data_IF_297334595821
#
_entry.id   IF_297334595821
#
_cell.length_a   1.000
_cell.length_b   1.000
_cell.length_c   1.000
_cell.angle_alpha   90.00
_cell.angle_beta   90.00
_cell.angle_gamma   90.00
#
_symmetry.space_group_name_H-M   'P 1'
#
loop_
_entity.id
_entity.type
_entity.pdbx_description
1 polymer ?
#
# COMPACT_ATOMS: atom_id res chain seq x y z
N UNK A 1 -2.30 -0.69 -35.62
CA UNK A 1 -1.98 -1.67 -36.19
C UNK A 1 -2.40 -2.57 -34.29
N UNK A 2 -3.17 -3.02 -34.18
CA UNK A 2 -4.58 -3.08 -32.32
C UNK A 2 -3.40 -4.02 -31.87
N UNK A 3 -3.11 -3.58 -30.79
CA UNK A 3 -2.56 -4.10 -29.79
C UNK A 3 -3.23 -4.18 -28.85
N UNK A 4 -4.51 -4.86 -28.99
CA UNK A 4 -5.81 -4.83 -28.17
C UNK A 4 -5.97 -6.65 -28.82
N UNK A 5 -5.75 -6.97 -30.02
CA UNK A 5 -5.77 -8.36 -30.17
C UNK A 5 -4.95 -9.91 -29.67
N UNK A 6 -3.71 -8.99 -30.00
CA UNK A 6 -2.63 -9.80 -28.85
C UNK A 6 -2.96 -10.06 -27.93
N UNK A 7 -3.80 -9.38 -26.95
CA UNK A 7 -3.94 -9.67 -25.27
C UNK A 7 -4.66 -10.40 -25.48
N UNK A 8 -6.25 -10.40 -25.77
CA UNK A 8 -7.45 -11.34 -25.99
C UNK A 8 -6.81 -12.92 -26.24
N UNK A 9 -5.52 -12.94 -26.93
CA UNK A 9 -5.38 -13.89 -27.44
C UNK A 9 -4.73 -15.28 -26.43
N UNK A 10 -4.23 -14.04 -26.06
CA UNK A 10 -3.46 -15.05 -24.76
C UNK A 10 -4.20 -15.52 -23.26
N UNK A 11 -4.63 -14.64 -23.15
CA UNK A 11 -6.34 -14.68 -22.01
C UNK A 11 -7.01 -16.36 -22.28
N UNK A 12 -7.22 -16.91 -23.67
CA UNK A 12 -7.80 -17.65 -24.11
C UNK A 12 -7.73 -19.45 -24.06
N UNK A 13 -6.21 -19.69 -23.41
CA UNK A 13 -5.61 -21.21 -23.13
C UNK A 13 -5.53 -21.07 -21.66
N UNK A 14 -6.42 -20.60 -20.55
CA UNK A 14 -6.72 -20.88 -18.84
C UNK A 14 -8.18 -21.24 -19.30
N UNK A 15 -8.42 -22.70 -19.17
CA UNK A 15 -9.61 -23.86 -19.20
C UNK A 15 -9.97 -24.00 -17.56
N UNK A 16 -10.87 -23.42 -17.55
CA UNK A 16 -10.94 -24.10 -15.85
C UNK A 16 -11.68 -25.43 -15.71
N UNK A 17 -10.83 -25.98 -14.63
CA UNK A 17 -11.65 -27.40 -14.51
C UNK A 17 -12.82 -27.87 -13.36
N UNK A 18 -14.15 -28.09 -14.09
CA UNK A 18 -15.31 -28.01 -13.55
C UNK A 18 -14.84 -29.16 -12.10
N UNK A 19 -15.16 -29.05 -11.23
CA UNK A 19 -15.04 -30.08 -9.54
C UNK A 19 -16.57 -30.19 -9.75
N UNK A 20 -16.99 -31.45 -9.74
CA UNK A 20 -18.11 -32.11 -9.43
C UNK A 20 -18.82 -32.11 -8.14
N UNK A 21 -19.77 -31.34 -7.81
CA UNK A 21 -20.24 -31.60 -6.17
C UNK A 21 -20.92 -32.63 -6.14
N UNK A 22 -20.44 -33.07 -5.14
CA UNK A 22 -21.17 -34.63 -4.54
C UNK A 22 -22.14 -34.47 -3.75
N UNK A 23 -23.00 -34.81 -3.50
CA UNK A 23 -24.34 -34.26 -2.59
C UNK A 23 -24.19 -35.57 -1.66
N UNK A 24 -24.28 -34.68 0.34
CA UNK A 24 -24.30 -36.86 1.33
C UNK A 24 -25.42 -36.99 1.49
N UNK A 25 -25.47 -37.84 1.51
CA UNK A 25 -27.33 -39.01 1.74
C UNK A 25 -26.86 -38.38 3.06
N UNK A 26 -28.54 -38.60 3.64
CA UNK A 26 -28.76 -38.97 4.96
C UNK A 26 -28.62 -40.15 5.63
N UNK A 27 -28.34 -40.17 6.87
CA UNK A 27 -28.79 -40.98 7.83
C UNK A 27 -29.49 -40.89 8.85
N UNK A 28 -29.94 -42.20 9.72
CA UNK A 28 -31.55 -41.99 10.24
C UNK A 28 -31.42 -42.02 11.49
N UNK A 29 -32.60 -41.06 11.82
CA UNK A 29 -32.98 -40.88 13.19
C UNK A 29 -33.21 -41.91 14.06
N UNK A 30 -32.92 -42.07 15.29
CA UNK A 30 -33.28 -42.69 16.44
C UNK A 30 -34.10 -42.32 17.56
N UNK A 31 -35.45 -42.49 17.83
CA UNK A 31 -36.08 -41.86 18.96
C UNK A 31 -35.99 -42.73 20.31
N UNK A 32 -36.15 -41.88 21.28
CA UNK A 32 -36.01 -42.33 22.18
C UNK A 32 -36.87 -42.99 23.20
N UNK A 33 -37.52 -43.74 24.09
CA UNK A 33 -37.75 -44.52 24.52
C UNK A 33 -38.59 -43.68 26.02
N UNK A 34 -40.04 -43.85 26.29
CA UNK A 34 -40.54 -42.77 27.30
C UNK A 34 -40.22 -42.76 28.49
N UNK A 35 -40.07 -43.58 29.11
CA UNK A 35 -39.78 -44.01 30.35
C UNK A 35 -38.83 -43.53 31.18
N UNK A 36 -38.22 -42.89 31.25
CA UNK A 36 -36.92 -42.04 32.21
C UNK A 36 -37.24 -41.04 32.86
N UNK A 37 -37.46 -40.91 34.19
CA UNK A 37 -38.02 -39.57 35.00
C UNK A 37 -36.76 -39.75 35.27
N UNK A 38 -35.53 -38.49 34.59
CA UNK A 38 -34.66 -37.65 35.46
C UNK A 38 -34.68 -36.37 35.63
N UNK A 39 -34.44 -35.82 36.71
CA UNK A 39 -34.33 -34.20 36.80
C UNK A 39 -32.86 -33.43 36.55
N UNK A 40 -33.76 -32.77 35.03
CA UNK A 40 -33.26 -31.61 33.90
C UNK A 40 -32.08 -30.75 35.13
N UNK A 41 -30.60 -31.29 35.02
CA UNK A 41 -29.42 -30.33 34.97
C UNK A 41 -29.73 -29.38 33.94
N UNK A 42 -29.78 -27.88 33.89
CA UNK A 42 -29.43 -27.05 33.18
C UNK A 42 -28.01 -27.63 31.71
N UNK A 43 -28.74 -27.82 30.46
CA UNK A 43 -28.06 -28.18 29.90
C UNK A 43 -27.55 -26.91 28.94
N UNK A 44 -26.22 -26.38 29.10
CA UNK A 44 -25.87 -25.45 28.57
C UNK A 44 -25.65 -25.67 27.01
N UNK A 45 -26.14 -25.81 26.09
CA UNK A 45 -26.63 -25.59 24.56
C UNK A 45 -25.23 -25.21 24.18
N UNK A 46 -24.31 -25.96 24.31
CA UNK A 46 -22.95 -25.21 23.60
C UNK A 46 -24.04 -25.87 22.38
N UNK A 47 -24.19 -24.63 21.31
CA UNK A 47 -24.20 -25.13 19.94
C UNK A 47 -22.97 -25.25 19.25
N UNK A 48 -23.04 -26.40 18.59
CA UNK A 48 -21.86 -26.84 17.52
C UNK A 48 -21.14 -26.02 16.77
N UNK A 49 -20.96 -24.80 17.12
CA UNK A 49 -19.89 -24.29 15.89
C UNK A 49 -19.45 -25.36 15.12
N UNK A 50 -19.35 -26.19 14.54
CA UNK A 50 -18.67 -26.87 13.41
C UNK A 50 -19.35 -26.96 11.67
N UNK A 51 -19.56 -25.58 12.01
CA UNK A 51 -19.01 -25.23 10.23
C UNK A 51 -17.91 -24.16 10.36
N UNK A 52 -16.90 -24.24 9.33
CA UNK A 52 -15.82 -23.79 9.12
C UNK A 52 -16.49 -22.36 8.80
N UNK A 53 -16.61 -21.42 9.95
CA UNK A 53 -17.29 -19.58 9.35
C UNK A 53 -16.14 -19.45 8.68
N UNK A 54 -16.53 -19.45 7.44
CA UNK A 54 -15.68 -18.13 6.33
C UNK A 54 -15.97 -17.18 6.60
N UNK A 55 -14.42 -16.84 7.18
CA UNK A 55 -14.37 -15.42 7.90
C UNK A 55 -14.20 -14.48 6.01
N UNK A 56 -15.10 -14.89 5.23
CA UNK A 56 -15.87 -13.74 4.43
C UNK A 56 -16.76 -12.90 4.72
N UNK A 57 -16.18 -11.55 5.08
CA UNK A 57 -17.11 -10.66 5.70
C UNK A 57 -18.69 -10.31 4.86
N UNK A 58 -19.59 -10.65 5.69
CA UNK A 58 -20.93 -10.99 5.75
C UNK A 58 -21.39 -9.36 4.85
N UNK A 59 -22.06 -9.55 4.16
CA UNK A 59 -22.74 -8.27 3.72
C UNK A 59 -23.80 -7.88 4.80
N UNK A 60 -23.94 -6.83 4.97
CA UNK A 60 -24.45 -6.10 6.14
C UNK A 60 -25.63 -5.75 5.74
N UNK A 61 -27.06 -6.00 6.41
CA UNK A 61 -28.44 -5.63 5.81
C UNK A 61 -28.73 -4.32 5.42
N UNK A 62 -29.82 -4.39 4.46
CA UNK A 62 -30.41 -3.17 4.29
C UNK A 62 -30.55 -1.79 4.90
N UNK A 63 -30.51 -1.99 6.07
CA UNK A 63 -30.95 -1.00 6.92
C UNK A 63 -29.51 -0.51 7.21
N UNK A 64 -28.40 -0.84 7.20
CA UNK A 64 -27.21 -0.21 7.37
C UNK A 64 -26.54 0.37 6.09
N UNK A 65 -27.34 0.01 4.80
CA UNK A 65 -26.82 1.14 3.36
C UNK A 65 -26.23 2.49 3.80
N UNK A 66 -27.23 3.12 4.18
CA UNK A 66 -26.96 4.69 4.50
C UNK A 66 -25.69 4.76 5.25
N UNK A 67 -24.72 3.87 5.81
CA UNK A 67 -23.57 4.46 6.79
C UNK A 67 -22.35 3.46 6.36
N UNK A 68 -22.97 3.00 4.70
CA UNK A 68 -21.56 2.75 4.00
C UNK A 68 -20.79 3.75 4.05
N UNK A 69 -21.22 4.97 3.29
CA UNK A 69 -20.41 6.03 3.09
C UNK A 69 -19.87 6.90 4.27
N UNK A 70 -20.13 6.53 5.38
CA UNK A 70 -19.48 7.05 6.68
C UNK A 70 -18.36 5.79 7.21
N UNK A 71 -18.57 4.61 7.11
CA UNK A 71 -17.42 3.78 6.89
C UNK A 71 -16.64 3.80 6.24
N UNK A 72 -16.27 4.05 4.57
CA UNK A 72 -15.41 4.53 3.91
C UNK A 72 -15.14 5.42 4.18
N UNK A 73 -15.33 6.33 4.64
CA UNK A 73 -14.80 7.99 4.78
C UNK A 73 -13.77 7.13 6.77
N UNK A 74 -14.36 6.89 7.60
CA UNK A 74 -13.76 6.12 8.87
C UNK A 74 -12.16 5.29 8.64
N UNK A 75 -12.81 4.71 7.12
CA UNK A 75 -11.35 3.79 6.64
C UNK A 75 -10.75 5.00 5.87
N UNK A 76 -10.96 5.81 5.20
CA UNK A 76 -9.68 6.70 4.85
C UNK A 76 -9.34 7.19 5.74
N UNK A 77 -9.77 7.45 6.68
CA UNK A 77 -8.89 8.04 7.61
C UNK A 77 -7.84 7.01 8.82
N UNK A 78 -8.27 5.82 8.76
CA UNK A 78 -7.59 4.94 9.55
C UNK A 78 -6.82 4.48 8.46
N UNK A 79 -6.15 4.45 7.29
CA UNK A 79 -5.65 3.76 5.83
C UNK A 79 -3.93 3.63 6.39
N UNK A 80 -3.76 5.33 6.60
CA UNK A 80 -1.78 5.17 7.21
C UNK A 80 -1.59 4.84 8.71
N UNK A 81 -2.73 5.21 9.56
CA UNK A 81 -2.41 4.53 11.00
C UNK A 81 -2.54 3.58 11.14
N UNK A 82 -3.61 2.60 10.35
CA UNK A 82 -4.08 1.88 10.76
C UNK A 82 -5.00 0.64 10.11
N UNK A 83 -3.84 0.22 8.86
CA UNK A 83 -4.52 -0.51 7.48
C UNK A 83 -5.14 -1.77 8.13
N UNK A 84 -5.10 -2.47 8.74
CA UNK A 84 -5.42 -3.94 9.28
C UNK A 84 -7.31 -3.41 9.62
N UNK A 85 -7.56 -2.48 9.87
CA UNK A 85 -9.27 -1.54 10.27
C UNK A 85 -9.72 -1.31 9.69
N UNK A 86 -8.62 0.05 8.51
CA UNK A 86 -9.31 0.15 7.34
C UNK A 86 -9.81 -1.10 6.23
N UNK A 87 -8.60 -1.99 6.42
CA UNK A 87 -9.44 -3.03 5.24
C UNK A 87 -10.26 -4.18 5.32
N UNK A 88 -10.54 -3.90 6.70
CA UNK A 88 -11.83 -4.46 7.07
C UNK A 88 -13.21 -3.37 7.53
N UNK A 89 -12.95 -2.32 7.37
CA UNK A 89 -13.72 -1.25 7.06
C UNK A 89 -13.90 -1.58 5.77
N UNK A 90 -12.95 -1.15 3.93
CA UNK A 90 -13.57 -1.09 2.93
C UNK A 90 -13.98 -2.76 2.56
N UNK A 91 -13.67 -3.97 3.09
CA UNK A 91 -14.34 -4.83 2.74
C UNK A 91 -16.06 -4.98 2.98
N UNK A 92 -16.12 -4.61 4.25
CA UNK A 92 -17.81 -4.31 4.76
C UNK A 92 -18.48 -3.60 4.01
N UNK A 93 -17.49 -2.12 3.32
CA UNK A 93 -18.51 -1.70 2.46
C UNK A 93 -18.43 -2.08 1.13
N UNK A 94 -17.64 -2.93 0.42
CA UNK A 94 -17.58 -3.42 -0.88
C UNK A 94 -18.81 -4.60 -0.52
N UNK A 95 -18.56 -5.63 0.07
CA UNK A 95 -19.57 -6.69 0.23
C UNK A 95 -21.09 -5.90 0.47
N UNK A 96 -21.54 -5.15 1.06
CA UNK A 96 -22.54 -4.48 1.46
C UNK A 96 -22.82 -3.62 -0.05
N UNK A 97 -21.87 -3.28 -0.69
CA UNK A 97 -22.75 -2.61 -2.43
C UNK A 97 -22.79 -3.86 -3.19
N UNK A 98 -21.55 -4.91 -2.97
CA UNK A 98 -21.90 -5.40 -3.86
C UNK A 98 -23.01 -6.41 -4.30
N UNK A 99 -23.66 -6.50 -2.62
CA UNK A 99 -24.94 -7.65 -2.17
C UNK A 99 -26.48 -6.42 -2.77
N UNK A 100 -26.15 -5.31 -2.49
CA UNK A 100 -27.30 -4.57 -2.66
C UNK A 100 -27.28 -3.74 -3.68
N UNK A 101 -26.32 -3.05 -4.21
CA UNK A 101 -26.45 -2.28 -5.53
C UNK A 101 -25.48 -3.07 -6.77
N UNK A 102 -25.16 -4.18 -6.50
CA UNK A 102 -24.39 -4.64 -7.72
C UNK A 102 -22.67 -4.58 -7.53
N UNK A 103 -21.87 -5.50 -8.49
CA UNK A 103 -20.74 -5.25 -8.78
C UNK A 103 -20.06 -4.18 -9.11
N UNK A 104 -20.79 -3.66 -10.31
CA UNK A 104 -20.58 -2.64 -11.18
C UNK A 104 -21.02 -0.92 -10.53
N UNK A 105 -21.49 -1.16 -9.64
CA UNK A 105 -21.96 0.10 -8.82
C UNK A 105 -20.63 1.09 -8.92
N UNK A 106 -20.75 2.26 -8.68
CA UNK A 106 -19.38 3.30 -8.46
C UNK A 106 -19.30 2.75 -6.56
N UNK A 107 -19.59 2.98 -6.14
CA UNK A 107 -19.39 2.86 -4.61
C UNK A 107 -18.77 1.33 -4.57
N UNK A 108 -19.48 0.18 -5.33
CA UNK A 108 -18.56 -1.20 -5.11
C UNK A 108 -17.46 -0.96 -5.29
N UNK A 109 -16.96 -0.27 -6.86
CA UNK A 109 -15.78 -0.03 -7.15
C UNK A 109 -14.81 0.65 -6.50
N UNK A 110 -15.18 1.59 -5.97
CA UNK A 110 -14.55 2.61 -4.55
C UNK A 110 -14.15 2.00 -3.67
N UNK A 111 -15.09 0.59 -3.00
CA UNK A 111 -14.52 -0.28 -2.03
C UNK A 111 -13.70 -0.72 -2.47
N UNK A 112 -13.70 -1.70 -3.64
CA UNK A 112 -13.07 -2.39 -4.55
C UNK A 112 -11.34 -2.10 -4.26
N UNK A 113 -11.22 -0.77 -5.11
CA UNK A 113 -9.90 -0.27 -5.09
C UNK A 113 -9.37 0.22 -4.04
N UNK A 114 -9.55 0.64 -2.45
CA UNK A 114 -9.57 1.15 -1.30
C UNK A 114 -8.95 -0.04 -0.74
N UNK A 115 -9.62 -1.27 -1.14
CA UNK A 115 -9.11 -2.75 -0.04
C UNK A 115 -8.11 -3.50 -1.16
N UNK A 116 -7.68 -3.46 -2.48
CA UNK A 116 -6.70 -2.96 -2.92
C UNK A 116 -5.66 -2.18 -2.67
N UNK A 117 -5.74 -1.25 -2.75
CA UNK A 117 -4.53 -0.22 -1.74
C UNK A 117 -3.91 -0.84 -0.66
N UNK A 118 -5.07 -0.99 0.69
CA UNK A 118 -4.73 -1.12 1.54
C UNK A 118 -3.94 -2.41 1.90
N UNK A 119 -4.58 -3.71 1.02
CA UNK A 119 -3.67 -4.69 1.03
C UNK A 119 -2.22 -4.47 0.26
N UNK A 120 -1.87 -3.90 -1.13
CA UNK A 120 -0.66 -3.21 -0.98
C UNK A 120 0.48 -2.50 0.04
N UNK A 121 -0.53 -1.62 0.78
CA UNK A 121 0.12 -0.91 1.88
C UNK A 121 0.58 -2.03 3.20
N UNK A 122 -0.12 -3.43 3.42
CA UNK A 122 0.29 -4.31 3.90
C UNK A 122 1.17 -5.73 3.48
N UNK A 123 1.72 -5.38 1.89
CA UNK A 123 2.71 -5.62 1.53
C UNK A 123 1.89 -7.11 0.73
N UNK A 124 0.86 -7.07 0.75
CA UNK A 124 -0.02 -8.65 0.13
C UNK A 124 -0.33 -8.24 -1.09
N UNK A 125 1.12 -8.14 -1.89
CA UNK A 125 0.91 -7.45 -3.30
C UNK A 125 -0.05 -8.30 -4.18
N UNK A 126 0.12 -9.83 -4.18
CA UNK A 126 -0.94 -10.70 -5.17
C UNK A 126 -2.29 -10.06 -4.69
N UNK A 127 -2.68 -10.74 -3.48
CA UNK A 127 -3.97 -10.43 -3.15
C UNK A 127 -4.26 -8.72 -3.46
N UNK A 128 -3.84 -7.61 -3.22
CA UNK A 128 -4.23 -6.48 -3.93
C UNK A 128 -4.26 -6.52 -4.97
N UNK A 129 -3.73 -7.06 -6.08
CA UNK A 129 -3.52 -7.23 -7.89
C UNK A 129 -4.55 -8.06 -7.80
N UNK A 130 -5.17 -8.85 -7.07
CA UNK A 130 -6.61 -9.83 -7.53
C UNK A 130 -7.25 -8.66 -7.41
N UNK A 131 -7.84 -7.95 -6.40
CA UNK A 131 -8.91 -7.02 -6.38
C UNK A 131 -8.52 -6.00 -7.05
N UNK A 132 -7.93 -4.91 -7.21
CA UNK A 132 -7.41 -4.36 -8.73
C UNK A 132 -7.87 -4.49 -9.95
N UNK A 133 -7.08 -5.57 -9.97
CA UNK A 133 -7.07 -6.42 -11.51
C UNK A 133 -9.09 -6.88 -12.02
N UNK A 134 -9.12 -6.95 -11.04
CA UNK A 134 -11.00 -7.83 -10.59
C UNK A 134 -11.57 -6.06 -10.93
N UNK A 135 -11.39 -5.07 -10.31
CA UNK A 135 -12.28 -3.69 -10.46
C UNK A 135 -11.71 -3.02 -11.87
N UNK A 136 -10.21 -2.99 -11.96
CA UNK A 136 -10.48 -2.96 -13.33
C UNK A 136 -10.98 -3.28 -14.55
N UNK A 137 -10.97 -4.86 -14.71
CA UNK A 137 -12.19 -5.45 -15.62
C UNK A 137 -13.65 -4.58 -15.71
N UNK A 138 -14.30 -4.31 -14.58
CA UNK A 138 -15.62 -3.96 -14.06
C UNK A 138 -15.84 -2.50 -14.48
N UNK A 139 -14.62 -1.64 -14.76
CA UNK A 139 -14.81 0.15 -14.50
C UNK A 139 -15.24 -0.06 -15.79
N UNK A 140 -15.96 1.02 -16.29
CA UNK A 140 -16.39 1.55 -17.74
C UNK A 140 -14.60 2.55 -18.14
N UNK A 141 -14.37 2.36 -19.18
CA UNK A 141 -13.49 3.03 -19.41
C UNK A 141 -13.78 4.76 -19.63
N UNK A 142 -14.54 5.03 -19.52
CA UNK A 142 -15.26 6.26 -19.56
C UNK A 142 -15.48 6.32 -18.44
N UNK A 143 -15.48 5.89 -17.48
CA UNK A 143 -15.40 6.17 -15.82
C UNK A 143 -14.00 7.32 -15.20
N UNK A 144 -13.96 8.44 -14.90
CA UNK A 144 -12.91 8.91 -14.02
C UNK A 144 -12.39 7.74 -12.95
N UNK A 145 -13.23 7.31 -12.93
CA UNK A 145 -12.64 5.62 -11.78
C UNK A 145 -11.99 5.03 -12.23
N UNK A 146 -11.60 4.85 -13.59
CA UNK A 146 -10.96 3.96 -14.80
C UNK A 146 -9.79 4.42 -14.27
N UNK A 147 -9.47 5.92 -13.52
CA UNK A 147 -8.07 6.31 -14.20
C UNK A 147 -7.48 6.03 -12.35
N UNK A 148 -8.61 6.37 -11.54
CA UNK A 148 -8.02 5.77 -10.54
C UNK A 148 -7.67 4.44 -9.31
N UNK A 149 -7.97 3.36 -10.74
CA UNK A 149 -7.74 2.01 -10.71
C UNK A 149 -6.18 1.94 -11.15
N UNK A 150 -5.94 2.99 -11.91
CA UNK A 150 -4.91 2.60 -12.93
C UNK A 150 -3.61 2.67 -11.99
N UNK A 151 -3.61 3.89 -11.37
CA UNK A 151 -2.27 3.92 -10.03
C UNK A 151 -2.01 3.23 -8.78
N UNK A 152 -2.76 2.70 -8.26
CA UNK A 152 -2.61 1.67 -7.76
C UNK A 152 -1.98 0.73 -7.93
N UNK A 153 -2.94 -0.14 -9.44
CA UNK A 153 -2.76 -1.13 -10.10
C UNK A 153 -1.69 -1.36 -10.71
N UNK A 154 -1.10 -0.07 -11.28
CA UNK A 154 0.81 0.65 -11.70
C UNK A 154 1.96 0.24 -10.17
N UNK A 155 1.54 0.75 -9.31
CA UNK A 155 2.11 0.61 -7.96
C UNK A 155 2.21 -1.06 -7.81
N UNK A 156 1.81 -1.68 -7.20
CA UNK A 156 1.41 -3.62 -7.52
C UNK A 156 1.98 -4.01 -8.27
N UNK A 157 1.87 -3.76 -9.68
CA UNK A 157 2.66 -4.16 -10.67
C UNK A 157 4.06 -3.64 -10.05
N UNK A 158 4.89 -2.72 -10.43
CA UNK A 158 6.11 -2.24 -10.00
C UNK A 158 7.00 -3.15 -8.73
N UNK A 159 5.92 -3.41 -7.66
CA UNK A 159 6.30 -4.20 -6.48
C UNK A 159 6.51 -5.77 -6.87
N UNK A 160 5.70 -6.04 -7.62
CA UNK A 160 5.75 -7.53 -8.05
C UNK A 160 6.88 -7.51 -9.22
N UNK A 161 7.79 -6.68 -9.96
CA UNK A 161 9.05 -6.52 -10.47
C UNK A 161 8.08 -6.20 -12.23
N UNK A 162 7.34 -6.24 -12.60
CA UNK A 162 6.18 -6.10 -13.42
C UNK A 162 6.80 -4.47 -14.04
N UNK A 163 7.62 -4.02 -14.29
CA UNK A 163 8.18 -2.81 -14.46
C UNK A 163 7.74 -2.36 -16.17
N UNK A 164 7.25 -2.86 -16.97
CA UNK A 164 6.79 -2.27 -18.32
C UNK A 164 5.38 -2.14 -18.14
N UNK A 165 4.93 -2.95 -17.35
CA UNK A 165 3.73 -3.56 -17.06
C UNK A 165 3.09 -1.46 -16.45
N UNK A 166 3.42 -1.58 -15.23
CA UNK A 166 3.74 -0.31 -13.86
C UNK A 166 3.93 1.04 -15.14
N UNK A 167 5.16 0.67 -15.89
CA UNK A 167 5.27 1.79 -16.60
C UNK A 167 3.59 2.51 -17.70
N UNK A 168 3.40 1.58 -18.21
CA UNK A 168 2.39 1.52 -19.21
C UNK A 168 0.93 2.00 -18.37
N UNK A 169 0.75 1.54 -17.37
CA UNK A 169 -0.46 2.47 -16.42
C UNK A 169 0.12 3.61 -16.04
N UNK A 170 1.34 4.01 -15.21
CA UNK A 170 1.49 5.50 -14.79
C UNK A 170 1.88 6.18 -15.59
N UNK A 171 2.76 6.59 -16.88
CA UNK A 171 2.27 7.06 -17.76
C UNK A 171 1.28 7.50 -17.83
N UNK A 172 0.42 6.68 -18.71
CA UNK A 172 -1.24 7.02 -18.63
C UNK A 172 -1.71 7.58 -17.46
N UNK A 173 -1.60 7.50 -16.45
CA UNK A 173 -2.27 8.13 -15.50
C UNK A 173 -1.82 9.34 -15.42
N UNK A 174 -0.41 9.73 -15.40
CA UNK A 174 0.40 11.11 -15.10
C UNK A 174 -0.17 12.19 -16.76
N UNK A 175 -0.57 11.68 -18.24
CA UNK A 175 -1.11 11.99 -19.15
C UNK A 175 -2.23 12.48 -18.72
N UNK A 176 -3.40 11.59 -18.29
CA UNK A 176 -4.69 12.17 -17.80
C UNK A 176 -4.55 13.23 -17.00
N UNK A 177 -3.88 13.25 -15.66
CA UNK A 177 -4.23 14.45 -14.68
C UNK A 177 -3.19 15.49 -15.63
N UNK A 178 -2.68 15.34 -16.48
CA UNK A 178 -2.27 16.97 -16.62
C UNK A 178 -3.07 16.85 -17.92
N UNK A 179 -4.00 16.23 -18.81
CA UNK A 179 -5.03 17.01 -19.61
C UNK A 179 -5.99 17.56 -19.08
N UNK A 180 -6.39 16.88 -17.67
CA UNK A 180 -7.58 17.34 -17.00
C UNK A 180 -7.43 18.48 -15.86
N UNK A 181 -6.00 18.76 -15.38
CA UNK A 181 -5.86 19.42 -14.21
C UNK A 181 -4.95 20.50 -14.59
N UNK A 182 -3.92 20.35 -15.45
CA UNK A 182 -3.07 20.66 -15.76
C UNK A 182 -1.60 20.88 -15.36
N UNK A 183 -0.68 20.78 -15.76
CA UNK A 183 0.98 20.26 -15.39
C UNK A 183 1.43 20.97 -14.13
N UNK A 184 0.77 22.26 -13.83
CA UNK A 184 0.88 22.28 -12.25
C UNK A 184 0.22 21.82 -11.37
N UNK A 185 -0.56 21.06 -11.50
CA UNK A 185 -2.18 20.71 -10.50
C UNK A 185 -1.23 19.63 -9.57
N UNK A 186 -0.99 19.65 -8.31
CA UNK A 186 -0.61 18.83 -6.92
C UNK A 186 -0.81 17.24 -7.79
N UNK A 187 -2.07 16.85 -7.83
CA UNK A 187 -2.40 15.46 -8.56
C UNK A 187 -1.15 15.40 -9.46
N UNK A 188 -1.21 16.01 -10.68
CA UNK A 188 -0.41 15.54 -11.96
C UNK A 188 0.86 15.89 -11.50
N UNK A 189 1.22 16.44 -10.42
CA UNK A 189 2.64 16.53 -9.60
C UNK A 189 3.52 15.28 -9.09
N UNK A 190 2.06 14.98 -8.61
CA UNK A 190 1.74 13.71 -7.54
C UNK A 190 2.14 11.74 -8.64
N UNK A 191 1.37 12.36 -9.67
CA UNK A 191 0.84 11.21 -10.70
C UNK A 191 2.78 11.22 -11.35
N UNK A 192 3.58 12.07 -11.51
CA UNK A 192 4.97 12.38 -11.85
C UNK A 192 5.81 11.98 -10.88
N UNK A 193 5.47 11.77 -9.83
CA UNK A 193 6.59 11.24 -8.85
C UNK A 193 6.21 9.84 -8.96
N UNK A 194 4.85 8.95 -9.21
CA UNK A 194 4.86 7.75 -9.59
C UNK A 194 5.96 7.26 -10.77
N UNK A 195 6.06 8.04 -11.70
CA UNK A 195 6.54 8.11 -12.83
C UNK A 195 8.31 7.91 -12.90
N UNK A 196 8.52 9.09 -11.86
CA UNK A 196 9.93 9.22 -11.51
C UNK A 196 10.35 7.58 -10.91
N UNK A 197 9.45 7.07 -10.31
CA UNK A 197 9.76 6.13 -9.01
C UNK A 197 9.56 4.80 -10.10
N UNK A 198 8.85 4.55 -11.51
CA UNK A 198 8.50 3.60 -12.19
C UNK A 198 10.35 3.88 -13.00
N UNK A 199 10.69 4.60 -13.64
CA UNK A 199 12.10 5.06 -14.52
C UNK A 199 13.31 4.38 -13.19
N UNK A 200 13.02 4.62 -11.68
CA UNK A 200 14.00 4.29 -11.06
C UNK A 200 14.17 2.86 -11.12
N UNK A 201 13.26 1.81 -10.75
CA UNK A 201 13.13 0.69 -11.33
C UNK A 201 13.63 0.23 -12.77
N UNK A 202 13.78 0.67 -13.71
CA UNK A 202 13.88 0.19 -15.42
C UNK A 202 15.39 0.85 -15.08
N UNK A 203 16.39 1.09 -14.46
CA UNK A 203 17.24 1.90 -14.14
C UNK A 203 18.11 3.01 -14.89
N UNK A 204 16.52 3.60 -15.20
CA UNK A 204 17.13 5.32 -16.08
C UNK A 204 16.98 6.25 -14.86
N UNK A 205 17.56 5.95 -14.39
CA UNK A 205 17.87 7.14 -13.16
C UNK A 205 18.03 8.61 -13.67
N UNK A 206 18.64 9.12 -14.51
CA UNK A 206 18.48 10.30 -15.45
C UNK A 206 17.23 10.66 -16.08
N UNK A 207 15.82 10.23 -16.23
CA UNK A 207 14.55 10.71 -16.87
C UNK A 207 14.03 10.75 -15.19
N UNK A 208 14.47 9.79 -14.03
CA UNK A 208 13.70 9.68 -13.09
C UNK A 208 14.11 11.16 -11.86
N UNK A 209 15.41 11.16 -12.04
CA UNK A 209 15.71 12.80 -11.47
C UNK A 209 15.35 14.06 -12.01
N UNK A 210 15.81 13.83 -13.75
CA UNK A 210 15.02 15.14 -14.14
C UNK A 210 13.50 15.33 -13.63
N UNK A 211 12.53 14.45 -13.85
CA UNK A 211 10.99 14.98 -13.06
C UNK A 211 10.93 15.07 -11.43
N UNK A 212 11.65 14.18 -10.97
CA UNK A 212 11.68 14.68 -9.70
C UNK A 212 12.07 15.89 -9.12
N UNK A 213 13.27 16.34 -9.83
CA UNK A 213 13.43 17.99 -9.64
C UNK A 213 12.30 18.94 -10.23
N UNK A 214 11.51 18.37 -11.20
CA UNK A 214 11.07 19.29 -11.77
C UNK A 214 9.86 19.76 -11.32
N UNK A 215 9.28 18.43 -10.27
CA UNK A 215 8.42 18.28 -9.58
C UNK A 215 8.27 19.29 -8.45
N UNK A 216 9.64 19.37 -8.08
CA UNK A 216 10.14 19.74 -6.65
C UNK A 216 10.19 21.12 -6.90
N UNK A 217 10.98 21.48 -8.22
CA UNK A 217 10.89 22.98 -8.75
C UNK A 217 9.68 24.16 -8.79
N UNK A 218 8.76 22.95 -9.22
CA UNK A 218 7.40 23.08 -9.97
C UNK A 218 6.13 23.84 -8.36
N UNK A 219 6.42 22.72 -7.82
CA UNK A 219 6.08 22.74 -6.27
C UNK A 219 6.23 24.16 -5.43
N UNK A 220 7.76 24.68 -5.29
CA UNK A 220 8.29 25.59 -4.69
C UNK A 220 7.70 26.41 -5.28
N UNK A 221 7.82 26.69 -7.05
CA UNK A 221 7.30 28.09 -7.52
C UNK A 221 5.83 28.60 -6.95
N UNK A 222 4.86 27.50 -6.71
CA UNK A 222 3.52 27.67 -6.35
C UNK A 222 3.34 28.08 -5.16
N UNK A 223 4.08 27.75 -3.96
CA UNK A 223 3.98 27.57 -2.94
C UNK A 223 3.93 29.73 -2.08
N UNK A 224 2.88 30.31 -2.77
CA UNK A 224 2.50 31.65 -2.35
C UNK A 224 2.52 31.96 -0.95
N UNK A 225 3.49 32.33 -0.31
CA UNK A 225 3.38 32.98 1.10
C UNK A 225 2.51 32.43 2.27
N UNK A 226 1.90 31.00 1.96
CA UNK A 226 1.02 30.70 3.13
C UNK A 226 1.42 29.23 3.30
N UNK A 227 1.57 28.37 4.19
CA UNK A 227 1.25 27.47 4.83
C UNK A 227 0.49 26.56 4.26
N UNK A 228 0.44 26.38 2.66
CA UNK A 228 -0.45 25.58 2.11
C UNK A 228 0.13 23.57 2.08
N UNK A 229 -0.64 22.66 3.21
CA UNK A 229 -0.22 21.76 3.17
C UNK A 229 -0.02 20.79 2.20
N UNK A 230 -0.64 20.72 1.12
CA UNK A 230 -1.02 20.44 -0.12
C UNK A 230 0.53 20.46 -0.92
N UNK A 231 1.04 21.66 -1.42
CA UNK A 231 1.89 22.06 -2.09
C UNK A 231 3.04 21.67 -1.12
N UNK A 232 3.48 21.49 0.31
CA UNK A 232 4.40 21.13 0.94
C UNK A 232 4.62 19.75 0.70
N UNK A 233 3.34 19.17 0.78
CA UNK A 233 3.39 17.59 1.02
C UNK A 233 3.83 17.12 -0.58
N UNK A 234 3.65 17.64 -1.58
CA UNK A 234 4.43 17.61 -2.88
C UNK A 234 5.99 17.43 -2.82
N UNK A 235 6.08 18.97 -2.26
CA UNK A 235 7.79 19.07 -1.82
C UNK A 235 8.61 17.74 -1.68
N UNK A 236 7.93 17.91 -0.53
CA UNK A 236 8.51 16.93 0.68
C UNK A 236 8.48 15.37 -0.32
N UNK A 237 6.93 14.50 -0.89
CA UNK A 237 7.68 12.95 -2.06
C UNK A 237 8.21 13.30 -2.32
N UNK A 238 8.84 14.59 -3.22
CA UNK A 238 9.20 14.86 -4.12
C UNK A 238 10.81 15.04 -4.19
N UNK A 239 11.22 15.17 -3.20
CA UNK A 239 12.46 15.45 -2.03
C UNK A 239 12.92 14.26 -1.83
N UNK A 240 11.84 13.56 -0.91
CA UNK A 240 11.98 11.67 -1.04
C UNK A 240 12.48 11.30 -1.83
N UNK A 241 12.00 10.68 -3.15
CA UNK A 241 11.97 10.70 -4.33
C UNK A 241 13.27 10.73 -5.12
N UNK A 242 13.64 12.40 -4.96
CA UNK A 242 14.79 12.72 -5.49
C UNK A 242 16.13 12.51 -4.48
N UNK A 243 15.97 12.97 -3.07
CA UNK A 243 17.30 11.87 -2.67
C UNK A 243 17.44 10.40 -2.42
N UNK A 244 16.62 9.25 -2.59
CA UNK A 244 16.31 8.42 -3.02
C UNK A 244 17.77 7.88 -4.63
N UNK A 245 16.72 8.87 -5.21
CA UNK A 245 17.91 8.66 -6.89
C UNK A 245 18.69 9.19 -6.93
N UNK A 246 19.37 10.22 -6.19
CA UNK A 246 20.71 10.91 -5.94
C UNK A 246 22.11 9.93 -4.94
N UNK A 247 21.18 9.00 -4.00
CA UNK A 247 21.41 7.63 -3.10
C UNK A 247 22.02 6.48 -4.43
N UNK A 248 20.80 6.86 -4.70
CA UNK A 248 20.84 5.32 -6.16
C UNK A 248 22.41 5.37 -7.50
N UNK A 249 22.43 7.01 -7.61
CA UNK A 249 23.16 7.29 -8.50
C UNK A 249 24.80 7.49 -7.92
N UNK A 250 25.18 7.86 -6.21
CA UNK A 250 26.12 7.97 -5.63
C UNK A 250 26.47 9.45 -4.94
N UNK A 251 25.17 10.34 -5.25
CA UNK A 251 25.43 11.14 -4.23
C UNK A 251 24.82 11.48 -3.45
N UNK A 252 25.75 10.12 -2.32
CA UNK A 252 24.80 10.26 -0.98
C UNK A 252 24.91 11.13 -0.37
N UNK A 253 25.78 12.27 -0.56
CA UNK A 253 25.76 13.82 0.32
C UNK A 253 24.63 14.25 0.47
N UNK A 254 24.47 14.64 -0.99
CA UNK A 254 23.32 15.39 -0.96
C UNK A 254 21.72 14.49 -1.08
N UNK A 255 21.52 13.48 -1.26
CA UNK A 255 20.79 12.46 -0.91
C UNK A 255 20.48 12.28 0.85
N UNK A 256 21.26 12.06 1.09
CA UNK A 256 20.94 11.67 2.46
C UNK A 256 20.37 13.03 3.48
N UNK A 257 20.86 13.98 3.26
CA UNK A 257 20.13 15.30 3.70
C UNK A 257 18.36 15.64 3.01
N UNK A 258 18.22 15.38 1.85
CA UNK A 258 16.89 15.34 1.33
C UNK A 258 16.20 14.29 2.34
N UNK A 259 16.52 12.88 2.12
CA UNK A 259 16.14 11.95 3.00
C UNK A 259 15.69 12.49 5.14
N UNK A 260 16.93 13.14 5.06
CA UNK A 260 16.96 13.48 6.66
C UNK A 260 15.85 14.56 6.91
N UNK A 261 16.13 15.82 5.75
CA UNK A 261 14.83 17.03 5.78
C UNK A 261 13.54 16.48 5.82
N UNK A 262 13.21 15.33 4.83
CA UNK A 262 12.40 15.03 4.72
C UNK A 262 11.77 14.30 5.65
N UNK A 263 12.14 13.59 6.96
CA UNK A 263 11.94 12.81 7.84
C UNK A 263 11.36 14.17 9.03
N UNK A 264 12.85 15.47 9.10
CA UNK A 264 12.08 15.85 9.47
C UNK A 264 11.03 16.93 9.91
N UNK A 265 10.59 17.10 8.58
CA UNK A 265 9.47 17.72 8.10
C UNK A 265 8.40 16.83 8.46
N UNK A 266 8.01 15.66 8.27
CA UNK A 266 6.61 14.72 8.48
C UNK A 266 6.30 14.33 10.08
N UNK A 267 7.71 14.63 10.26
CA UNK A 267 7.89 14.31 12.50
C UNK A 267 7.58 15.68 12.87
N UNK A 268 7.37 16.77 12.02
CA UNK A 268 7.32 17.97 12.52
C UNK A 268 5.60 18.35 12.53
N UNK A 269 4.75 17.39 10.91
CA UNK A 269 3.71 17.88 10.72
C UNK A 269 3.10 16.87 11.11
N UNK A 270 3.47 15.33 11.04
CA UNK A 270 2.41 14.39 11.81
C UNK A 270 2.85 13.99 12.82
N UNK A 271 3.89 14.26 13.36
CA UNK A 271 4.35 13.45 14.55
C UNK A 271 4.99 12.07 14.19
N UNK A 272 5.07 11.67 15.73
CA UNK A 272 5.82 10.55 15.66
C UNK A 272 5.33 8.71 15.18
N UNK A 273 3.67 9.42 15.58
CA UNK A 273 3.02 7.85 15.11
C UNK A 273 2.40 7.55 13.70
N UNK A 274 2.66 8.61 13.03
CA UNK A 274 2.64 8.24 11.18
C UNK A 274 3.52 7.31 10.88
N UNK A 275 3.58 6.31 10.47
CA UNK A 275 4.54 5.15 9.82
C UNK A 275 4.90 5.99 8.94
N UNK A 276 4.53 6.87 7.76
CA UNK A 276 4.90 7.55 6.85
C UNK A 276 6.15 8.58 7.13
N UNK A 277 6.34 8.84 8.42
CA UNK A 277 7.81 9.50 8.96
C UNK A 277 9.03 9.05 8.78
N UNK A 278 8.59 7.63 9.67
CA UNK A 278 9.71 6.48 9.33
C UNK A 278 10.11 5.87 8.27
N UNK A 279 9.21 6.15 6.96
CA UNK A 279 9.85 5.24 5.80
C UNK A 279 11.41 6.25 5.26
N UNK A 280 10.87 7.97 5.74
CA UNK A 280 12.31 8.50 5.10
C UNK A 280 13.60 8.51 6.00
N UNK A 281 13.07 8.07 7.13
CA UNK A 281 14.23 7.85 8.19
C UNK A 281 14.46 6.80 7.86
N UNK A 282 14.12 5.82 7.82
CA UNK A 282 14.52 4.62 7.22
C UNK A 282 15.49 4.37 5.71
N UNK A 283 14.99 5.40 4.69
CA UNK A 283 15.80 5.02 3.82
C UNK A 283 17.44 6.42 3.77
N UNK A 284 16.98 7.12 4.87
CA UNK A 284 18.08 7.66 5.16
C UNK A 284 19.43 7.36 6.35
N UNK A 285 18.46 6.24 7.00
CA UNK A 285 19.75 5.70 7.88
C UNK A 285 20.11 4.31 6.96
N UNK A 286 19.72 3.88 6.34
CA UNK A 286 20.02 3.28 5.54
C UNK A 286 21.39 3.38 4.13
N UNK A 287 21.13 4.50 3.54
CA UNK A 287 22.12 5.01 2.57
C UNK A 287 23.34 5.94 3.55
N UNK A 288 22.96 6.13 4.58
CA UNK A 288 24.55 6.73 5.81
C UNK A 288 25.03 5.55 6.16
N UNK A 289 24.21 4.58 6.41
CA UNK A 289 24.65 3.10 6.44
C UNK A 289 25.67 2.78 5.87
N UNK A 290 25.08 2.88 4.14
CA UNK A 290 26.22 1.77 3.54
C UNK A 290 27.39 2.99 2.87
N UNK A 291 27.79 4.04 2.87
CA UNK A 291 28.30 4.93 3.04
C UNK A 291 29.15 5.47 4.29
N UNK A 292 29.20 4.70 5.50
CA UNK A 292 29.54 4.68 6.60
C UNK A 292 29.57 6.78 7.55
N UNK A 293 28.93 6.70 6.62
CA UNK A 293 28.36 8.55 7.34
C UNK A 293 28.12 8.74 8.91
N UNK A 294 28.09 7.58 9.49
CA UNK A 294 27.84 7.51 10.64
C UNK A 294 29.59 7.96 11.63
N UNK A 295 30.20 7.65 10.69
CA UNK A 295 31.82 8.25 11.16
C UNK A 295 31.66 9.84 11.52
N UNK A 296 30.73 10.35 11.00
CA UNK A 296 30.30 11.99 11.12
C UNK A 296 29.62 12.43 12.36
N UNK A 297 30.45 13.02 13.06
CA UNK A 297 29.90 13.71 14.59
C UNK A 297 28.48 13.95 13.96
N UNK A 298 28.28 14.70 13.48
CA UNK A 298 26.61 15.64 13.05
C UNK A 298 25.55 14.46 12.61
N UNK A 299 26.12 13.34 12.23
CA UNK A 299 25.34 12.30 11.62
C UNK A 299 25.28 11.64 12.43
N UNK A 300 25.80 11.51 13.41
CA UNK A 300 25.55 10.00 14.73
C UNK A 300 24.99 11.51 15.67
N UNK A 301 25.15 12.52 15.68
CA UNK A 301 23.97 13.44 16.64
C UNK A 301 22.82 13.05 15.98
N UNK A 302 22.39 13.00 14.87
CA UNK A 302 21.08 12.92 14.11
C UNK A 302 20.25 11.86 14.03
N UNK A 303 21.19 10.26 14.06
CA UNK A 303 20.31 9.24 14.45
C UNK A 303 20.00 9.06 15.99
N UNK A 304 21.46 9.68 16.62
CA UNK A 304 20.75 9.77 18.67
C UNK A 304 19.12 10.35 18.85
N UNK A 305 18.95 11.39 17.91
CA UNK A 305 18.57 12.64 18.14
C UNK A 305 16.59 12.16 17.75
N UNK A 306 17.00 10.96 16.59
CA UNK A 306 16.01 10.23 15.85
C UNK A 306 15.23 9.10 16.88
N UNK A 307 16.53 8.05 17.15
CA UNK A 307 16.25 7.37 17.64
C UNK A 307 15.30 7.82 19.14
N UNK A 308 16.22 8.46 19.70
CA UNK A 308 15.33 9.04 21.36
C UNK A 308 13.77 9.44 21.28
N UNK A 309 13.07 9.59 20.21
CA UNK A 309 12.04 9.43 19.80
C UNK A 309 10.92 8.75 19.19
N UNK A 310 12.14 8.09 18.69
CA UNK A 310 10.94 7.08 17.93
C UNK A 310 10.36 5.82 19.50
N UNK A 311 8.89 6.01 18.51
CA UNK A 311 8.01 5.06 19.43
C UNK A 311 7.94 3.38 19.47
N UNK A 312 8.12 2.87 20.97
CA UNK A 312 8.41 1.61 20.83
C UNK A 312 7.82 0.49 20.16
N UNK A 313 6.37 0.76 19.80
CA UNK A 313 5.87 0.16 18.85
C UNK A 313 5.79 0.09 17.67
N UNK A 314 6.87 0.70 17.13
CA UNK A 314 7.65 0.50 15.63
C UNK A 314 8.45 -1.05 15.85
N UNK A 315 8.02 -1.65 15.98
CA UNK A 315 8.08 -3.43 15.31
C UNK A 315 8.71 -3.47 14.51
N UNK A 316 7.73 -3.57 13.26
CA UNK A 316 7.64 -3.58 11.95
C UNK A 316 7.60 -1.83 11.68
N UNK A 317 8.45 -1.87 11.02
CA UNK A 317 9.36 -0.58 10.06
C UNK A 317 8.45 -0.93 8.59
N UNK A 318 7.32 -0.40 8.67
CA UNK A 318 7.08 0.23 6.88
C UNK A 318 8.41 0.60 5.89
N UNK A 319 8.80 -0.41 5.30
CA UNK A 319 10.16 -0.27 4.12
C UNK A 319 11.24 -1.45 4.91
N UNK A 320 10.70 -2.08 5.50
CA UNK A 320 11.68 -3.12 5.42
C UNK A 320 11.77 -4.28 4.22
N UNK A 321 12.35 -3.34 3.24
CA UNK A 321 12.53 -3.82 2.28
C UNK A 321 13.51 -3.28 1.69
N UNK A 322 13.88 -4.02 0.79
CA UNK A 322 15.52 -3.71 0.40
C UNK A 322 15.58 -2.65 -1.02
N UNK A 323 16.05 -1.43 -0.55
CA UNK A 323 15.82 -0.42 -1.78
C UNK A 323 16.37 -0.61 -2.96
N UNK A 324 17.18 -2.13 -3.11
CA UNK A 324 17.48 -2.68 -4.24
C UNK A 324 16.78 -3.74 -4.73
N UNK A 325 16.23 -4.86 -3.98
CA UNK A 325 15.63 -5.63 -4.60
C UNK A 325 13.99 -5.99 -3.64
N UNK A 326 13.19 -4.47 -2.93
CA UNK A 326 12.22 -4.40 -2.36
C UNK A 326 11.81 -5.71 -1.54
N UNK A 327 12.67 -6.52 -1.37
CA UNK A 327 12.35 -7.63 -0.37
C UNK A 327 12.34 -7.69 1.04
N UNK A 328 11.49 -8.07 1.96
CA UNK A 328 10.95 -8.11 2.88
C UNK A 328 12.33 -8.38 3.90
N UNK A 329 12.95 -7.21 4.72
CA UNK A 329 13.93 -7.13 5.70
C UNK A 329 13.46 -8.09 6.93
N UNK A 330 14.12 -9.01 7.65
CA UNK A 330 13.87 -9.56 8.54
C UNK A 330 14.70 -9.33 9.50
N UNK A 331 14.35 -8.80 11.06
CA UNK A 331 14.39 -8.95 12.16
C UNK A 331 14.76 -7.29 12.98
N UNK A 332 14.27 -7.09 14.27
CA UNK A 332 14.44 -5.71 15.06
C UNK A 332 15.96 -4.96 14.31
N UNK A 333 14.97 -3.37 13.67
CA UNK A 333 16.50 -2.63 13.50
C UNK A 333 17.43 -1.86 14.72
N UNK A 334 17.05 -2.21 15.86
CA UNK A 334 17.46 -2.23 16.73
C UNK A 334 17.25 -2.77 18.00
N UNK A 335 18.38 -3.14 18.58
CA UNK A 335 18.60 -3.94 19.84
C UNK A 335 18.52 -3.21 20.67
N UNK A 336 17.74 -2.32 21.77
CA UNK A 336 18.33 -1.69 22.92
C UNK A 336 19.39 -1.58 23.58
N UNK A 337 19.88 -0.33 23.92
CA UNK A 337 21.43 0.34 24.32
C UNK A 337 22.07 -1.02 25.11
N UNK A 338 21.65 -2.19 26.24
CA UNK A 338 22.08 -2.90 26.62
C UNK A 338 23.04 -4.40 25.61
N UNK A 339 22.97 -4.29 24.26
CA UNK A 339 23.54 -5.37 23.00
C UNK A 339 24.38 -4.26 22.05
N UNK A 340 25.24 -4.07 22.95
CA UNK A 340 26.06 -3.51 21.48
C UNK A 340 26.71 -4.98 20.92
N UNK A 341 25.96 -4.36 19.77
CA UNK A 341 26.41 -5.07 18.61
C UNK A 341 25.49 -5.18 17.27
N UNK A 342 25.79 -4.28 16.09
CA UNK A 342 25.26 -3.89 15.55
C UNK A 342 24.14 -4.90 14.64
N UNK A 343 22.96 -5.17 14.73
CA UNK A 343 22.17 -6.02 14.10
C UNK A 343 21.97 -5.48 12.68
N UNK A 344 22.91 -6.67 11.44
CA UNK A 344 23.11 -6.35 10.02
C UNK A 344 21.84 -6.73 9.57
N UNK A 345 21.45 -5.64 9.06
CA UNK A 345 19.98 -6.20 7.95
C UNK A 345 20.23 -6.72 6.62
N UNK A 346 20.83 -7.82 6.91
CA UNK A 346 21.14 -8.72 5.01
C UNK A 346 19.83 -8.94 4.90
N UNK A 347 19.27 -8.96 3.35
CA UNK A 347 18.65 -9.89 2.83
C UNK A 347 19.74 -10.66 1.85
N UNK A 348 19.56 -12.21 2.23
CA UNK A 348 20.46 -13.32 1.45
C UNK A 348 20.71 -13.19 0.34
N UNK A 349 19.89 -12.38 -0.95
CA UNK A 349 20.05 -12.58 -1.81
C UNK A 349 20.58 -11.28 -2.93
N UNK A 350 20.92 -10.35 -1.93
CA UNK A 350 21.81 -8.93 -2.31
C UNK A 350 22.84 -8.48 -1.50
N UNK A 351 23.97 -9.79 -1.93
CA UNK A 351 25.67 -9.20 -1.59
C UNK A 351 25.78 -8.30 -2.64
N UNK A 352 25.81 -7.02 -2.17
CA UNK A 352 26.86 -5.95 -3.01
C UNK A 352 28.58 -6.83 -2.98
N UNK A 353 29.09 -6.29 -4.41
CA UNK A 353 30.74 -6.95 -4.37
C UNK A 353 31.21 -6.64 -3.37
#
# INVERSE_FOLDING_TARGET
>A
MDLTLEYIEMHRQLQPMLVAMESPLALPHVMPDPNTTETMPYLVTVLPWYQPVSLEPIAFGSALLSHVPEWMALGETLEEDEPIWALALFRGCYYTNAHHLGRQATATLEAQVAVGDCLAQLHRYADAHTWLADAWRRCDPSDVKFRDCMAPLGLVHLKRQEVEVARTLLERVALLDELDAGPADCTTLESLLNVATVYRYSGNYAAAITIATSVVTTAQSNVFGGDDATWRGVIYSGSMVLGLLLCSTGDFDQGCEYLYDGFRWQWKHYGVGVTSTWSAFSAWYWCSEQTGRFALPTEASRLVAAVTIMPPTIGDWSGKVCVTCTSAIAGPAFAPAAACLYTVANVPACTLP
#
